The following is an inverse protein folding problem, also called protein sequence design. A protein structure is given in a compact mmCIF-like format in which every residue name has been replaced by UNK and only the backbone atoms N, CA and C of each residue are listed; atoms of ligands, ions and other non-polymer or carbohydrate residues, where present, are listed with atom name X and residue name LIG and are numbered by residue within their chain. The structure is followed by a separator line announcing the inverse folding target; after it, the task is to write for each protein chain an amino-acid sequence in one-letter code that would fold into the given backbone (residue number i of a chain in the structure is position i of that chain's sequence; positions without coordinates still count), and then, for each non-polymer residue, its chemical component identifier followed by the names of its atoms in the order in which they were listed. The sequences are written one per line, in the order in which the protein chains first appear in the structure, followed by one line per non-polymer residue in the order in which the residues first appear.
data_IF_389464066446
#
_entry.id   IF_389464066446
#
_cell.length_a   1.000
_cell.length_b   1.000
_cell.length_c   1.000
_cell.angle_alpha   90.00
_cell.angle_beta   90.00
_cell.angle_gamma   90.00
#
_symmetry.space_group_name_H-M   'P 1'
#
loop_
_entity.id
_entity.type
_entity.pdbx_description
1 polymer ?
#
# COMPACT_ATOMS: atom_id res chain seq x y z
N UNK A 1 -56.01 7.60 40.91
CA UNK A 1 -55.76 7.82 39.59
C UNK A 1 -54.22 7.51 39.19
N UNK A 2 -53.86 6.55 38.32
CA UNK A 2 -52.35 6.06 38.26
C UNK A 2 -51.81 6.40 36.83
N UNK A 3 -51.61 7.38 36.82
CA UNK A 3 -50.69 8.26 35.41
C UNK A 3 -49.83 7.12 35.37
N UNK A 4 -50.01 5.96 34.26
CA UNK A 4 -48.58 4.95 33.40
C UNK A 4 -48.01 5.75 32.43
N UNK A 5 -47.09 6.09 32.46
CA UNK A 5 -46.15 6.90 31.87
C UNK A 5 -45.22 5.35 31.14
N UNK A 6 -45.23 5.46 29.93
CA UNK A 6 -45.25 4.69 28.51
C UNK A 6 -43.46 5.33 28.03
N UNK A 7 -42.56 4.53 28.75
CA UNK A 7 -41.32 4.77 27.90
C UNK A 7 -40.88 4.60 27.02
N UNK A 8 -41.43 5.12 25.56
CA UNK A 8 -40.91 4.42 24.31
C UNK A 8 -39.25 4.67 24.41
N UNK A 9 -38.73 3.14 24.24
CA UNK A 9 -37.26 3.65 24.31
C UNK A 9 -37.30 3.16 22.37
N UNK A 10 -36.78 3.97 22.03
CA UNK A 10 -36.70 4.58 20.33
C UNK A 10 -35.02 4.03 20.28
N UNK A 11 -35.26 2.40 19.68
CA UNK A 11 -34.05 1.46 19.29
C UNK A 11 -33.60 2.15 18.07
N UNK A 12 -32.27 2.97 17.94
CA UNK A 12 -31.91 3.73 17.00
C UNK A 12 -30.90 2.73 16.17
N UNK A 13 -31.68 1.91 15.42
CA UNK A 13 -31.13 0.64 14.32
C UNK A 13 -30.06 1.61 13.45
N UNK A 14 -28.21 1.87 14.49
CA UNK A 14 -27.35 2.19 13.42
C UNK A 14 -27.00 0.56 12.30
N UNK A 15 -27.51 1.06 11.04
CA UNK A 15 -27.44 0.62 9.85
C UNK A 15 -25.29 0.79 9.61
N UNK A 16 -24.71 -0.32 9.56
CA UNK A 16 -23.25 -0.40 9.30
C UNK A 16 -23.59 -0.50 7.85
N UNK A 17 -23.75 0.54 6.56
CA UNK A 17 -23.11 0.03 5.40
C UNK A 17 -22.04 -0.96 4.98
N UNK A 18 -22.67 -2.26 4.59
CA UNK A 18 -20.93 -2.88 4.63
C UNK A 18 -20.27 -2.19 3.77
N UNK A 19 -19.00 -2.10 4.43
CA UNK A 19 -17.68 -1.26 3.83
C UNK A 19 -17.01 -2.41 2.18
N UNK A 20 -17.16 -1.28 1.48
CA UNK A 20 -17.45 -2.05 0.07
C UNK A 20 -15.99 -1.92 0.06
N UNK A 21 -15.61 -2.75 -0.96
CA UNK A 21 -13.72 -3.37 -0.77
C UNK A 21 -13.33 -3.75 -2.56
N UNK A 22 -12.32 -3.59 -2.79
CA UNK A 22 -12.08 -4.26 -3.95
C UNK A 22 -11.37 -5.48 -3.23
N UNK A 23 -11.80 -6.51 -3.65
CA UNK A 23 -11.22 -8.71 -3.77
C UNK A 23 -10.52 -8.36 -4.65
N UNK A 24 -9.25 -8.98 -4.24
CA UNK A 24 -8.24 -10.14 -5.35
C UNK A 24 -7.67 -11.19 -4.82
N UNK A 25 -8.44 -12.50 -5.42
CA UNK A 25 -8.27 -13.86 -4.24
C UNK A 25 -8.84 -13.68 -3.21
N UNK A 26 -8.56 -14.64 -2.13
CA UNK A 26 -9.30 -14.37 -1.46
C UNK A 26 -9.18 -13.15 -0.10
N UNK A 27 -8.44 -11.75 -0.54
CA UNK A 27 -8.09 -10.83 -0.21
C UNK A 27 -9.10 -9.47 -0.37
N UNK A 28 -9.74 -9.01 0.85
CA UNK A 28 -10.72 -7.85 0.73
C UNK A 28 -9.82 -6.96 1.37
N UNK A 29 -9.61 -5.76 0.08
CA UNK A 29 -9.09 -4.22 0.60
C UNK A 29 -10.27 -3.17 1.18
N UNK A 30 -10.27 -2.17 1.64
CA UNK A 30 -11.29 -1.09 2.11
C UNK A 30 -11.67 -0.63 0.79
N UNK A 31 -12.21 0.08 -0.06
CA UNK A 31 -12.33 0.98 -1.05
C UNK A 31 -11.51 2.31 -0.21
N UNK A 32 -11.73 2.76 0.79
CA UNK A 32 -10.94 3.88 1.09
C UNK A 32 -10.30 3.78 2.33
N UNK A 33 -9.18 4.21 2.85
CA UNK A 33 -8.54 4.33 4.17
C UNK A 33 -8.23 5.61 4.27
N UNK A 34 -7.16 5.77 5.24
CA UNK A 34 -6.55 6.75 5.73
C UNK A 34 -5.37 6.88 6.24
N UNK A 35 -3.92 8.13 5.30
CA UNK A 35 -2.96 8.24 5.81
C UNK A 35 -2.15 9.46 5.62
N UNK A 36 -1.82 9.83 6.52
CA UNK A 36 -0.70 11.59 6.55
C UNK A 36 -2.44 12.34 6.55
N UNK A 37 -3.01 12.11 7.49
CA UNK A 37 -4.11 12.47 8.02
C UNK A 37 -5.53 12.85 6.69
N UNK A 38 -5.42 12.19 6.04
CA UNK A 38 -5.91 12.65 3.98
C UNK A 38 -6.63 11.53 3.95
N UNK A 39 -7.99 11.07 3.58
CA UNK A 39 -8.73 10.31 2.83
C UNK A 39 -8.10 10.27 1.78
N UNK A 40 -7.78 8.73 1.61
CA UNK A 40 -7.43 8.30 -0.05
C UNK A 40 -8.21 6.80 -0.12
N UNK A 41 -8.69 7.03 -1.30
CA UNK A 41 -9.26 6.04 -2.30
C UNK A 41 -8.54 4.75 -3.10
N UNK A 42 -8.65 3.64 -3.37
CA UNK A 42 -8.10 2.64 -3.90
C UNK A 42 -8.19 2.78 -5.12
N UNK A 43 -6.77 2.93 -5.68
CA UNK A 43 -6.78 3.23 -7.18
C UNK A 43 -6.92 2.11 -7.74
N UNK A 44 -6.23 0.74 -7.42
CA UNK A 44 -6.49 -0.54 -8.28
C UNK A 44 -5.48 -1.61 -7.12
N UNK A 45 -6.06 -3.08 -7.89
CA UNK A 45 -5.32 -4.41 -6.62
C UNK A 45 -4.86 -5.14 -7.49
N UNK A 46 -3.42 -5.27 -7.03
CA UNK A 46 -2.42 -6.20 -7.86
C UNK A 46 -2.38 -7.35 -6.63
N UNK A 47 -1.88 -8.96 -7.56
CA UNK A 47 -1.43 -9.88 -6.99
C UNK A 47 -0.05 -10.57 -7.41
N UNK A 48 0.86 -10.36 -6.66
CA UNK A 48 2.21 -11.10 -7.06
C UNK A 48 2.34 -12.49 -6.61
N UNK A 49 2.35 -12.80 -8.18
CA UNK A 49 2.63 -14.48 -7.84
C UNK A 49 3.96 -14.96 -8.53
N UNK A 50 4.49 -15.86 -7.97
CA UNK A 50 6.05 -16.46 -8.43
C UNK A 50 5.60 -17.87 -9.09
N UNK A 51 6.34 -17.72 -10.30
CA UNK A 51 5.70 -19.25 -10.77
C UNK A 51 4.33 -19.74 -10.62
N UNK A 52 4.24 -20.07 -9.83
CA UNK A 52 2.39 -20.84 -9.35
C UNK A 52 1.78 -20.62 -8.19
N UNK A 53 2.66 -20.11 -7.41
CA UNK A 53 1.94 -19.71 -5.78
C UNK A 53 2.17 -18.02 -6.17
N UNK A 54 0.86 -17.69 -5.13
CA UNK A 54 0.48 -16.37 -5.12
C UNK A 54 1.18 -15.95 -4.07
N UNK A 55 2.33 -14.31 -3.73
CA UNK A 55 3.08 -13.95 -2.34
C UNK A 55 2.20 -12.76 -1.98
N UNK A 56 1.71 -12.16 -2.41
CA UNK A 56 1.15 -10.86 -1.36
C UNK A 56 0.04 -10.50 -2.37
N UNK A 57 -1.27 -10.19 -1.83
CA UNK A 57 -1.74 -9.03 -2.73
C UNK A 57 -1.63 -7.77 -2.48
N UNK A 58 -1.36 -7.11 -3.05
CA UNK A 58 -1.12 -5.25 -3.09
C UNK A 58 -2.63 -4.85 -3.18
N UNK A 59 -2.46 -3.72 -2.46
CA UNK A 59 -3.23 -2.36 -3.08
C UNK A 59 -2.80 -0.67 -2.42
N UNK A 60 -3.29 -0.30 -4.27
CA UNK A 60 -2.29 1.18 -4.16
C UNK A 60 -3.54 2.02 -3.45
N UNK A 61 -3.59 2.97 -2.71
CA UNK A 61 -4.20 4.48 -2.15
C UNK A 61 -3.67 5.42 -2.45
N UNK A 62 -4.81 6.46 -2.87
CA UNK A 62 -4.65 7.59 -3.68
C UNK A 62 -5.42 8.99 -3.59
N UNK A 63 -5.64 10.13 -3.24
CA UNK A 63 -6.15 11.22 -2.87
C UNK A 63 -6.50 11.03 -4.53
N UNK A 64 -6.14 11.41 -5.37
CA UNK A 64 -7.19 11.17 -6.91
C UNK A 64 -6.78 9.96 -7.83
N UNK A 65 -7.46 9.29 -8.06
CA UNK A 65 -7.26 7.40 -8.44
C UNK A 65 -6.74 8.47 -10.18
N UNK A 66 -5.82 7.41 -10.52
CA UNK A 66 -5.57 7.54 -11.51
C UNK A 66 -5.01 6.11 -12.51
N UNK A 67 -5.07 6.03 -13.65
CA UNK A 67 -4.65 4.97 -14.80
C UNK A 67 -3.58 5.01 -15.52
N UNK A 68 -2.60 6.40 -15.03
CA UNK A 68 -1.26 6.64 -16.03
C UNK A 68 -0.20 6.90 -14.42
N UNK A 69 0.95 5.94 -14.34
CA UNK A 69 1.71 5.77 -13.45
C UNK A 69 2.51 7.33 -13.21
N UNK A 70 2.41 8.50 -14.43
CA UNK A 70 3.17 9.70 -14.07
C UNK A 70 2.30 10.57 -14.02
N UNK A 71 1.09 10.30 -13.92
CA UNK A 71 0.15 11.04 -12.70
C UNK A 71 0.43 10.93 -11.24
N UNK A 72 0.44 10.00 -10.78
CA UNK A 72 0.35 9.42 -9.55
C UNK A 72 1.96 9.80 -9.01
N UNK A 73 3.00 9.33 -9.82
CA UNK A 73 4.48 9.69 -9.76
C UNK A 73 4.69 11.33 -9.65
N UNK A 74 3.81 12.38 -10.36
CA UNK A 74 3.93 14.03 -10.08
C UNK A 74 3.29 14.28 -8.99
N UNK A 75 2.14 13.70 -8.54
CA UNK A 75 1.59 14.27 -7.55
C UNK A 75 2.26 14.38 -6.27
N UNK A 76 2.26 15.42 -6.07
CA UNK A 76 2.91 15.79 -4.41
C UNK A 76 2.10 15.41 -2.93
N UNK A 77 1.05 14.24 -3.00
CA UNK A 77 0.23 13.87 -2.26
C UNK A 77 0.11 12.66 -1.54
N UNK A 78 -0.54 12.18 -0.50
CA UNK A 78 -0.19 11.63 0.72
C UNK A 78 -1.08 10.00 -0.59
N UNK A 79 -0.09 8.78 -0.30
CA UNK A 79 -0.42 7.83 -0.74
C UNK A 79 -0.06 6.72 -0.21
N UNK A 80 -0.95 5.76 0.05
CA UNK A 80 -0.10 4.19 0.58
C UNK A 80 -0.20 3.27 -0.29
N UNK A 81 1.07 2.76 -0.69
CA UNK A 81 1.12 0.86 -1.02
C UNK A 81 0.91 -0.17 0.31
N UNK A 82 0.20 -0.95 0.95
CA UNK A 82 -0.21 -1.75 1.09
C UNK A 82 -0.19 -3.26 0.89
N UNK A 83 0.52 -4.38 1.44
CA UNK A 83 1.26 -5.47 0.56
C UNK A 83 0.12 -6.46 2.04
N UNK A 84 -0.77 -7.59 1.58
CA UNK A 84 -1.01 -8.72 2.46
C UNK A 84 -0.55 -9.76 2.26
N UNK A 85 0.36 -10.19 2.98
CA UNK A 85 1.33 -11.54 2.41
C UNK A 85 0.40 -12.60 2.22
N UNK A 86 0.73 -13.67 1.23
CA UNK A 86 0.00 -15.06 1.26
C UNK A 86 0.35 -15.99 1.51
N UNK A 87 1.48 -16.32 1.99
CA UNK A 87 2.68 -16.96 1.89
C UNK A 87 4.17 -16.28 3.16
N UNK A 88 4.88 -17.04 3.64
CA UNK A 88 5.76 -16.52 4.18
C UNK A 88 6.99 -16.09 3.30
N UNK A 89 7.49 -14.44 3.51
CA UNK A 89 8.69 -14.25 2.68
C UNK A 89 9.97 -13.75 3.69
N UNK A 90 11.07 -14.24 3.44
CA UNK A 90 11.92 -13.82 4.13
C UNK A 90 12.85 -12.15 4.12
N UNK A 91 12.63 -11.73 5.00
CA UNK A 91 13.72 -10.31 5.14
C UNK A 91 14.44 -9.66 3.98
N UNK A 92 15.37 -11.02 3.90
CA UNK A 92 16.95 -10.91 2.91
C UNK A 92 16.07 -10.43 1.41
N UNK A 93 14.82 -11.57 1.18
CA UNK A 93 14.06 -11.42 -0.43
C UNK A 93 13.47 -10.17 -0.38
N UNK A 94 12.44 -9.87 0.42
CA UNK A 94 12.09 -8.36 0.29
C UNK A 94 13.53 -7.12 0.05
N UNK A 95 14.14 -7.27 1.24
CA UNK A 95 15.08 -6.44 0.76
C UNK A 95 15.94 -6.72 -0.61
N UNK A 96 16.20 -7.83 -0.94
CA UNK A 96 16.46 -7.61 -2.47
C UNK A 96 15.66 -7.01 -3.48
N UNK A 97 14.20 -7.42 -3.28
CA UNK A 97 13.74 -6.93 -3.80
C UNK A 97 13.44 -5.09 -4.34
N UNK A 98 13.77 -4.24 -3.33
CA UNK A 98 13.74 -3.25 -3.63
C UNK A 98 14.75 -2.40 -4.20
N UNK A 99 15.90 -3.44 -3.84
CA UNK A 99 16.98 -2.96 -4.56
C UNK A 99 17.48 -3.54 -6.09
N UNK A 100 16.49 -4.52 -6.46
CA UNK A 100 16.78 -4.65 -7.82
C UNK A 100 15.50 -4.14 -8.63
N UNK A 101 14.54 -3.24 -7.89
CA UNK A 101 13.02 -2.36 -8.45
C UNK A 101 13.81 -1.14 -8.73
N UNK A 102 14.39 -0.51 -7.31
CA UNK A 102 15.39 1.05 -7.92
C UNK A 102 16.62 0.57 -8.91
N UNK A 103 17.19 -0.54 -8.78
CA UNK A 103 18.46 -0.55 -10.27
C UNK A 103 17.54 -0.74 -11.54
N UNK A 104 16.27 -1.24 -11.87
CA UNK A 104 15.86 -1.49 -12.29
C UNK A 104 14.84 -0.16 -13.28
N UNK A 105 14.16 0.52 -12.55
CA UNK A 105 13.41 1.88 -12.53
C UNK A 105 13.90 3.15 -12.50
N UNK A 106 15.21 3.15 -11.46
CA UNK A 106 15.84 4.77 -11.78
C UNK A 106 17.36 4.10 -11.66
N UNK A 107 17.79 3.53 -12.93
CA UNK A 107 19.27 3.13 -13.07
C UNK A 107 20.02 4.42 -12.77
N UNK A 108 19.58 5.68 -12.97
CA UNK A 108 20.62 6.99 -12.69
C UNK A 108 20.66 7.58 -10.81
N UNK A 109 20.06 7.07 -10.01
CA UNK A 109 19.69 6.91 -8.77
C UNK A 109 21.26 7.43 -8.13
N UNK A 110 20.81 8.65 -7.36
CA UNK A 110 22.26 9.31 -6.72
C UNK A 110 22.55 8.33 -5.93
N UNK A 111 23.63 8.53 -5.04
CA UNK A 111 24.15 7.89 -3.60
C UNK A 111 23.47 8.33 -2.34
N UNK A 112 22.75 9.21 -2.44
CA UNK A 112 21.57 9.57 -1.44
C UNK A 112 20.40 8.69 -1.58
N UNK A 113 19.88 8.92 -2.78
CA UNK A 113 18.91 7.45 -2.94
C UNK A 113 18.90 6.29 -2.67
N UNK A 114 19.88 5.76 -3.03
CA UNK A 114 20.72 4.76 -2.88
C UNK A 114 20.97 4.50 -1.35
N UNK A 115 21.03 5.39 -0.86
CA UNK A 115 21.65 5.01 1.05
C UNK A 115 20.08 4.77 1.89
N UNK A 116 19.29 5.66 0.96
CA UNK A 116 18.06 5.41 1.54
C UNK A 116 17.34 4.43 1.46
N UNK A 117 17.54 3.56 -0.01
CA UNK A 117 17.23 2.51 -0.13
C UNK A 117 17.89 1.18 0.68
N UNK A 118 19.18 1.32 1.10
CA UNK A 118 19.93 0.32 2.06
C UNK A 118 19.31 0.47 3.19
N UNK A 119 18.82 1.87 3.84
CA UNK A 119 18.05 1.75 5.07
C UNK A 119 16.55 1.04 4.92
N UNK A 120 16.06 1.60 3.91
CA UNK A 120 14.79 0.93 3.52
C UNK A 120 15.06 -0.62 3.84
N UNK A 121 16.28 -1.32 3.12
CA UNK A 121 16.16 -3.12 3.19
C UNK A 121 16.38 -3.45 4.48
N UNK A 122 17.44 -2.44 5.78
CA UNK A 122 17.89 -2.59 6.86
C UNK A 122 16.50 -3.09 8.19
N UNK A 123 15.10 -2.28 7.55
CA UNK A 123 14.06 -1.95 7.84
C UNK A 123 13.19 -3.50 7.76
N UNK A 124 13.53 -4.22 6.70
CA UNK A 124 12.47 -5.08 6.62
C UNK A 124 13.02 -6.69 7.29
N UNK A 125 11.82 -7.12 7.89
CA UNK A 125 11.97 -8.69 8.54
C UNK A 125 10.96 -9.40 7.74
N UNK A 126 11.25 -10.69 8.16
CA UNK A 126 10.10 -11.85 7.60
C UNK A 126 9.18 -11.77 7.63
N UNK A 127 7.98 -11.09 6.74
CA UNK A 127 6.82 -11.59 6.77
C UNK A 127 6.01 -13.00 6.44
N UNK A 128 4.72 -12.90 7.98
CA UNK A 128 4.43 -14.44 7.37
C UNK A 128 3.08 -14.18 7.11
N UNK A 129 2.54 -15.51 6.52
CA UNK A 129 1.31 -15.30 5.60
C UNK A 129 -0.01 -14.80 6.86
N UNK A 130 -0.94 -13.61 6.52
CA UNK A 130 -2.14 -12.88 7.10
C UNK A 130 -1.22 -11.40 7.36
N UNK A 131 0.70 -11.51 7.62
CA UNK A 131 1.16 -10.37 7.82
C UNK A 131 1.12 -8.93 6.77
N UNK A 132 1.12 -7.73 7.08
CA UNK A 132 0.91 -6.60 6.28
C UNK A 132 2.34 -5.53 6.54
N UNK A 133 2.47 -5.63 5.21
CA UNK A 133 3.48 -4.36 5.10
C UNK A 133 2.83 -3.01 4.41
N UNK A 134 3.43 -1.93 4.84
CA UNK A 134 2.44 -0.40 4.30
C UNK A 134 3.68 0.00 3.90
N UNK A 135 3.86 0.91 2.82
CA UNK A 135 4.30 2.20 2.96
C UNK A 135 3.50 3.39 2.67
N UNK A 136 3.27 4.01 3.99
CA UNK A 136 2.58 5.54 3.34
C UNK A 136 3.31 6.58 3.34
N UNK A 137 3.22 7.20 2.53
CA UNK A 137 3.81 8.54 2.19
C UNK A 137 2.61 9.83 2.83
N UNK A 138 3.60 10.44 3.19
CA UNK A 138 3.13 12.29 3.39
C UNK A 138 4.36 12.95 3.21
N UNK A 139 3.37 13.78 2.10
CA UNK A 139 4.69 15.36 1.71
C UNK A 139 5.29 16.20 2.85
N UNK A 140 4.83 16.34 4.32
CA UNK A 140 5.31 16.34 4.93
C UNK A 140 6.71 15.97 5.99
N UNK A 141 6.26 14.44 5.86
CA UNK A 141 7.10 13.55 6.95
C UNK A 141 8.08 12.42 6.10
N UNK A 142 7.75 12.40 4.76
CA UNK A 142 8.60 11.20 4.17
C UNK A 142 7.48 10.20 4.20
N UNK A 143 8.00 8.78 3.45
CA UNK A 143 7.85 7.19 3.84
C UNK A 143 7.52 6.93 5.08
N UNK A 144 6.54 6.37 5.75
CA UNK A 144 6.31 5.97 6.99
C UNK A 144 6.23 4.24 6.38
N UNK A 145 7.18 3.29 6.97
CA UNK A 145 6.91 1.85 6.52
C UNK A 145 6.62 1.22 7.94
N UNK A 146 5.19 0.61 8.05
CA UNK A 146 4.92 -0.35 9.19
C UNK A 146 4.91 -1.62 8.25
N UNK A 147 5.12 -2.74 9.61
CA UNK A 147 4.65 -3.86 8.92
C UNK A 147 4.37 -4.54 10.53
N UNK A 148 3.10 -5.36 9.84
CA UNK A 148 1.80 -6.00 11.04
C UNK A 148 1.56 -4.79 11.95
N UNK A 149 1.16 -3.29 11.33
CA UNK A 149 0.49 -2.06 12.21
C UNK A 149 1.74 -1.18 12.99
N UNK A 150 2.97 -1.83 13.50
CA UNK A 150 3.93 -0.94 13.64
C UNK A 150 5.01 -0.48 13.00
N UNK A 151 5.10 1.11 13.23
CA UNK A 151 5.80 1.64 12.25
C UNK A 151 7.53 1.17 12.61
N UNK A 152 8.18 0.68 11.66
CA UNK A 152 9.89 0.20 11.41
C UNK A 152 10.53 1.28 11.18
N UNK A 153 9.95 2.63 10.83
CA UNK A 153 10.52 3.80 10.43
C UNK A 153 9.99 4.48 8.97
N UNK A 154 10.74 5.83 9.50
CA UNK A 154 10.22 6.77 8.46
C UNK A 154 11.46 7.87 7.41
N UNK A 155 11.26 7.08 6.22
CA UNK A 155 12.42 7.46 5.29
C UNK A 155 11.98 8.64 4.50
N UNK A 156 12.38 9.44 4.69
CA UNK A 156 12.15 11.16 3.79
C UNK A 156 12.71 11.63 2.43
N UNK A 157 11.96 12.17 1.58
CA UNK A 157 11.41 12.64 -0.09
C UNK A 157 10.96 11.74 -0.16
N UNK A 158 10.60 13.22 -1.41
CA UNK A 158 9.04 12.65 -2.33
C UNK A 158 9.96 11.54 -3.53
N UNK A 159 11.21 12.08 -4.05
CA UNK A 159 11.87 11.83 -4.96
C UNK A 159 12.36 9.45 -4.02
N UNK A 160 12.44 9.41 -2.99
CA UNK A 160 12.17 8.41 -2.17
C UNK A 160 11.22 7.61 -2.12
N UNK A 161 9.82 8.27 -2.22
CA UNK A 161 8.84 7.47 -2.90
C UNK A 161 8.41 7.26 -3.67
N UNK A 162 8.77 8.01 -4.48
CA UNK A 162 8.34 8.24 -6.45
C UNK A 162 9.25 6.70 -6.64
N UNK A 163 11.03 6.66 -6.19
CA UNK A 163 11.19 5.55 -6.60
C UNK A 163 11.07 4.33 -6.04
N UNK A 164 10.15 3.97 -5.06
CA UNK A 164 9.69 3.37 -4.28
C UNK A 164 8.46 2.50 -4.82
N UNK A 165 8.00 3.75 -5.38
CA UNK A 165 6.34 3.23 -5.38
C UNK A 165 6.42 3.04 -7.59
N UNK A 166 8.14 2.75 -8.06
CA UNK A 166 8.09 2.76 -9.25
C UNK A 166 8.44 1.26 -9.54
N UNK A 167 9.10 0.69 -8.78
CA UNK A 167 9.05 -1.08 -8.20
C UNK A 167 7.81 -1.65 -8.87
N UNK A 168 6.86 -0.70 -8.59
CA UNK A 168 5.40 -1.55 -8.86
C UNK A 168 4.70 -1.13 -10.25
N UNK A 169 4.82 0.23 -10.27
CA UNK A 169 3.76 0.71 -11.50
C UNK A 169 5.14 1.34 -12.54
N UNK A 170 6.08 1.44 -12.29
CA UNK A 170 7.07 1.74 -13.22
C UNK A 170 7.26 0.95 -14.42
N UNK A 171 8.17 1.37 -15.45
CA UNK A 171 8.32 0.83 -16.52
C UNK A 171 8.55 -0.75 -16.55
N UNK A 172 9.44 -1.04 -15.37
CA UNK A 172 9.74 -2.40 -15.17
C UNK A 172 9.17 -2.77 -13.77
N UNK A 173 7.93 -3.46 -13.52
CA UNK A 173 7.62 -3.71 -12.59
C UNK A 173 8.21 -5.15 -12.17
N UNK A 174 8.66 -5.20 -10.77
CA UNK A 174 9.35 -6.34 -9.95
C UNK A 174 7.86 -7.64 -10.53
N UNK A 175 6.95 -6.95 -9.57
CA UNK A 175 6.20 -8.15 -9.71
C UNK A 175 5.33 -8.92 -11.52
N UNK A 176 5.66 -7.76 -11.99
CA UNK A 176 5.30 -7.59 -13.56
C UNK A 176 4.35 -7.04 -13.86
N UNK A 177 3.48 -7.06 -15.49
CA UNK A 177 2.73 -6.06 -15.80
C UNK A 177 1.70 -6.99 -15.55
N UNK A 178 0.89 -7.46 -15.58
CA UNK A 178 -0.16 -8.02 -14.93
C UNK A 178 -0.62 -7.32 -13.45
N UNK A 179 0.47 -7.29 -12.79
CA UNK A 179 0.55 -6.75 -11.60
C UNK A 179 0.26 -5.14 -11.43
N UNK A 180 1.03 -4.58 -12.48
CA UNK A 180 1.17 -2.91 -12.67
C UNK A 180 -0.39 -2.54 -13.11
N UNK A 181 -0.93 -3.34 -13.87
CA UNK A 181 -2.58 -3.06 -14.70
C UNK A 181 -3.54 -2.92 -13.91
N UNK A 182 -3.31 -3.71 -12.63
CA UNK A 182 -4.69 -4.10 -11.82
C UNK A 182 -4.12 -2.84 -10.72
N UNK A 183 -2.68 -2.41 -10.13
CA UNK A 183 -2.95 -1.36 -8.66
C UNK A 183 -2.97 -0.20 -10.12
N UNK A 184 -2.86 0.11 -11.25
CA UNK A 184 -3.46 1.33 -11.75
C UNK A 184 -4.91 1.52 -11.78
N UNK A 185 -5.56 0.03 -12.03
CA UNK A 185 -7.05 0.39 -12.28
C UNK A 185 -7.42 -0.06 -13.46
N UNK A 186 -6.38 -0.47 -14.53
CA UNK A 186 -6.25 -0.62 -15.89
C UNK A 186 -6.86 -2.29 -16.03
N UNK A 187 -8.11 -2.25 -16.89
CA UNK A 187 -9.14 -3.77 -16.54
C UNK A 187 -8.70 -3.97 -18.18
#
# INVERSE_FOLDING_TARGET
MIRKYIFLCLFVLCLASPASGGQIGDVTLPDRTTAGGSSLTLNGLGMRTFTFFDVYAAGLYVVAPSTTPEAILAADAPRLMTMHFLRKVEAGKIATAWQEGLAANTPDADASLKERFAQLSTLMETMDKGETLDCAYDPATGTTIRMRGQVKGVIAGKDFNDALLACWIGPKPGPGEKFRAGILGQR
#
